data_IF_177449880736
#
_entry.id   IF_177449880736
#
_cell.length_a   1.000
_cell.length_b   1.000
_cell.length_c   1.000
_cell.angle_alpha   90.00
_cell.angle_beta   90.00
_cell.angle_gamma   90.00
#
_symmetry.space_group_name_H-M   'P 1'
#
loop_
_entity.id
_entity.type
_entity.pdbx_description
1 polymer ?
#
# COMPACT_ATOMS: atom_id res chain seq x y z
N UNK A 1 -10.74 -15.06 -11.97
CA UNK A 1 -10.11 -16.75 -11.66
C UNK A 1 -9.36 -16.93 -10.50
N UNK A 2 -9.45 -15.64 -9.41
CA UNK A 2 -8.90 -15.27 -8.16
C UNK A 2 -9.49 -15.48 -6.92
N UNK A 3 -10.59 -16.29 -6.92
CA UNK A 3 -11.88 -16.49 -5.37
C UNK A 3 -11.32 -17.41 -4.52
N UNK A 4 -10.35 -18.31 -5.00
CA UNK A 4 -9.63 -19.44 -3.95
C UNK A 4 -8.85 -18.95 -3.08
N UNK A 5 -7.70 -18.28 -3.94
CA UNK A 5 -6.25 -17.74 -3.61
C UNK A 5 -6.65 -16.70 -1.94
N UNK A 6 -7.93 -16.00 -2.89
CA UNK A 6 -8.25 -15.08 -2.09
C UNK A 6 -9.01 -15.16 -0.38
N UNK A 7 -10.04 -16.20 -0.73
CA UNK A 7 -10.42 -16.38 0.85
C UNK A 7 -9.72 -17.56 1.71
N UNK A 8 -8.42 -18.16 1.20
CA UNK A 8 -7.12 -19.03 1.68
C UNK A 8 -6.11 -17.94 2.14
N UNK A 9 -5.55 -16.65 1.24
CA UNK A 9 -5.13 -15.79 2.37
C UNK A 9 -5.95 -15.27 3.34
N UNK A 10 -6.92 -14.53 3.19
CA UNK A 10 -7.81 -13.81 3.94
C UNK A 10 -8.13 -14.62 5.62
N UNK A 11 -8.45 -16.38 5.15
CA UNK A 11 -8.39 -17.58 6.46
C UNK A 11 -7.35 -17.26 6.60
N UNK A 12 -6.13 -17.21 6.74
CA UNK A 12 -5.05 -17.60 6.57
C UNK A 12 -4.25 -16.26 7.97
N UNK A 13 -4.28 -15.44 6.92
CA UNK A 13 -4.51 -13.90 7.68
C UNK A 13 -5.04 -13.96 9.03
N UNK A 14 -6.52 -14.22 9.18
CA UNK A 14 -7.08 -13.68 10.52
C UNK A 14 -6.80 -14.89 11.35
N UNK A 15 -6.26 -16.24 10.91
CA UNK A 15 -6.01 -17.21 12.02
C UNK A 15 -4.18 -17.00 12.37
N UNK A 16 -3.78 -16.31 12.03
CA UNK A 16 -2.92 -15.50 12.23
C UNK A 16 -2.71 -14.11 13.02
N UNK A 17 -3.51 -13.62 12.58
CA UNK A 17 -3.85 -12.21 13.67
C UNK A 17 -4.58 -12.86 15.00
N UNK A 18 -5.09 -13.47 14.66
CA UNK A 18 -5.93 -14.19 16.04
C UNK A 18 -4.56 -14.51 17.00
N UNK A 19 -3.78 -15.38 16.59
CA UNK A 19 -2.81 -15.81 17.29
C UNK A 19 -1.85 -14.64 17.40
N UNK A 20 -1.49 -13.76 16.81
CA UNK A 20 -0.84 -12.51 17.54
C UNK A 20 -1.10 -11.43 18.26
N UNK A 21 -3.02 -11.91 18.94
CA UNK A 21 -3.38 -10.69 19.19
C UNK A 21 -3.04 -10.36 20.47
N UNK A 22 -2.29 -11.85 21.03
CA UNK A 22 -2.04 -11.53 22.56
C UNK A 22 -0.85 -11.07 23.15
N UNK A 23 0.19 -11.03 22.09
CA UNK A 23 1.50 -10.35 21.47
C UNK A 23 1.12 -9.14 21.16
N UNK A 24 0.88 -8.69 20.47
CA UNK A 24 0.19 -7.09 20.19
C UNK A 24 -0.26 -6.45 20.87
N UNK A 25 -1.15 -6.77 22.15
CA UNK A 25 -1.87 -6.34 23.26
C UNK A 25 -1.12 -6.52 24.37
N UNK A 26 -0.49 -7.50 24.57
CA UNK A 26 1.15 -7.30 25.51
C UNK A 26 2.36 -6.10 25.13
N UNK A 27 2.11 -6.09 23.42
CA UNK A 27 3.17 -4.67 23.26
C UNK A 27 2.82 -3.48 23.72
N UNK A 28 1.32 -3.15 22.99
CA UNK A 28 0.99 -2.02 23.24
C UNK A 28 0.18 -1.68 24.57
N UNK A 29 0.01 -2.31 25.60
CA UNK A 29 -0.24 -2.68 26.98
C UNK A 29 1.01 -1.98 27.45
N UNK A 30 2.68 -2.53 27.07
CA UNK A 30 3.79 -2.62 27.79
C UNK A 30 4.82 -1.36 27.50
N UNK A 31 4.26 -1.21 25.95
CA UNK A 31 5.18 -0.23 25.51
C UNK A 31 4.93 0.95 25.40
N UNK A 32 3.59 1.46 25.36
CA UNK A 32 2.78 2.51 24.63
C UNK A 32 2.57 2.21 22.96
N UNK A 33 3.75 1.35 22.07
CA UNK A 33 3.59 1.12 21.15
C UNK A 33 2.44 0.98 20.26
N UNK A 34 1.80 1.49 19.36
CA UNK A 34 0.96 1.69 18.53
C UNK A 34 -0.35 1.67 19.05
N UNK A 35 -0.68 2.26 20.10
CA UNK A 35 -1.47 2.89 20.38
C UNK A 35 -2.50 3.91 19.76
N UNK A 36 -1.80 4.49 19.51
CA UNK A 36 -2.66 5.86 18.14
C UNK A 36 -3.18 4.78 16.71
N UNK A 37 -2.19 4.09 16.27
CA UNK A 37 -2.54 3.40 14.67
C UNK A 37 -3.54 2.34 15.18
N UNK A 38 -3.53 1.39 16.26
CA UNK A 38 -4.46 0.50 16.16
C UNK A 38 -6.05 0.56 15.89
N UNK A 39 -6.37 1.20 16.83
CA UNK A 39 -7.56 1.94 16.25
C UNK A 39 -8.45 1.61 14.74
N UNK A 40 -7.15 2.31 14.14
CA UNK A 40 -7.65 2.74 12.60
C UNK A 40 -7.22 1.38 11.95
N UNK A 41 -6.20 0.43 12.57
CA UNK A 41 -5.28 -0.49 11.98
C UNK A 41 -6.67 -1.57 11.86
N UNK A 42 -7.35 -1.85 13.15
CA UNK A 42 -8.40 -2.87 13.25
C UNK A 42 -10.07 -2.53 12.98
N UNK A 43 -9.72 -1.63 12.24
CA UNK A 43 -11.55 -0.44 11.70
C UNK A 43 -12.09 -0.37 12.58
N UNK A 44 -11.92 0.02 13.76
CA UNK A 44 -12.42 0.57 14.79
C UNK A 44 -13.06 2.31 14.97
N UNK A 45 -11.95 3.25 14.09
CA UNK A 45 -11.93 4.29 13.58
C UNK A 45 -11.30 3.65 12.13
N UNK A 46 -12.55 4.73 11.32
CA UNK A 46 -13.00 4.75 9.88
C UNK A 46 -12.49 6.17 9.42
N UNK A 47 -11.40 6.33 8.23
CA UNK A 47 -11.32 7.90 7.68
C UNK A 47 -12.55 7.92 7.20
N UNK A 48 -12.90 9.79 7.71
CA UNK A 48 -14.17 10.43 7.14
C UNK A 48 -14.00 10.05 5.53
N UNK A 49 -15.59 10.16 5.15
CA UNK A 49 -15.66 9.98 3.54
C UNK A 49 -14.78 11.11 3.16
N UNK A 50 -14.55 10.54 1.40
CA UNK A 50 -14.07 11.82 0.61
C UNK A 50 -15.16 12.62 -0.32
N UNK A 51 -15.92 13.49 -0.43
CA UNK A 51 -16.69 14.05 -1.04
C UNK A 51 -15.78 14.91 -1.93
N UNK A 52 -15.85 14.71 -3.27
CA UNK A 52 -14.57 15.85 -4.06
C UNK A 52 -14.96 15.20 -5.59
N UNK A 53 -15.27 16.20 -6.59
CA UNK A 53 -15.87 16.02 -8.22
C UNK A 53 -14.17 15.61 -9.01
N UNK A 54 -12.95 15.58 -8.32
CA UNK A 54 -11.41 15.64 -8.93
C UNK A 54 -11.29 14.37 -8.22
N UNK A 55 -9.53 13.73 -9.28
CA UNK A 55 -9.42 12.50 -8.66
C UNK A 55 -8.94 12.49 -7.46
N UNK A 56 -8.79 11.07 -6.71
CA UNK A 56 -8.06 10.68 -5.28
C UNK A 56 -6.86 10.15 -5.76
N UNK A 57 -5.94 10.65 -5.33
CA UNK A 57 -4.47 9.74 -5.40
C UNK A 57 -4.71 8.85 -4.25
N UNK A 58 -4.47 7.82 -3.87
CA UNK A 58 -4.01 7.31 -2.61
C UNK A 58 -2.90 6.76 -2.49
N UNK A 59 -1.57 7.48 -1.85
CA UNK A 59 -0.50 7.23 -1.66
C UNK A 59 -0.14 6.35 -0.34
N UNK A 60 0.73 5.33 -0.83
CA UNK A 60 0.74 4.42 0.62
C UNK A 60 2.29 4.27 0.49
N UNK A 61 3.06 4.81 2.09
CA UNK A 61 4.09 4.29 2.21
C UNK A 61 4.42 3.89 3.57
N UNK A 62 4.89 3.15 4.01
CA UNK A 62 5.07 2.06 5.25
C UNK A 62 5.44 2.72 6.42
N UNK A 63 7.17 3.50 5.74
CA UNK A 63 8.20 4.04 6.71
C UNK A 63 8.00 5.35 6.66
N UNK A 64 9.36 6.26 7.84
CA UNK A 64 9.90 7.28 7.14
C UNK A 64 10.67 7.64 6.05
N UNK A 65 11.35 6.71 5.73
CA UNK A 65 11.81 6.60 4.38
C UNK A 65 11.37 6.78 3.45
N UNK A 66 10.53 5.69 3.40
CA UNK A 66 9.27 5.69 1.81
C UNK A 66 8.70 6.90 1.80
N UNK A 67 8.11 7.83 3.08
CA UNK A 67 7.47 8.82 3.27
C UNK A 67 8.23 9.86 2.03
N UNK A 68 9.76 9.78 2.86
CA UNK A 68 10.31 10.91 2.28
C UNK A 68 10.64 10.38 0.72
N UNK A 69 10.89 9.60 0.33
CA UNK A 69 11.11 9.02 -1.03
C UNK A 69 9.76 9.74 -1.92
N UNK A 70 8.64 9.71 -1.36
CA UNK A 70 7.84 9.60 -2.32
C UNK A 70 6.89 11.11 -2.07
N UNK A 71 7.36 12.30 -1.31
CA UNK A 71 7.27 13.54 -1.40
C UNK A 71 7.74 14.39 -2.94
N UNK A 72 8.66 13.80 -3.71
CA UNK A 72 8.60 14.99 -4.59
C UNK A 72 7.90 14.26 -5.90
N UNK A 73 7.07 13.01 -5.84
CA UNK A 73 6.44 12.58 -6.50
C UNK A 73 4.46 12.96 -5.90
N UNK A 74 4.31 13.18 -4.85
CA UNK A 74 3.11 13.72 -4.11
C UNK A 74 3.02 15.12 -4.61
N UNK A 75 3.59 16.03 -4.03
CA UNK A 75 3.79 17.25 -4.49
C UNK A 75 4.15 17.63 -6.00
N UNK A 76 4.55 16.64 -7.10
CA UNK A 76 4.20 17.37 -8.44
C UNK A 76 2.59 16.64 -8.70
N UNK A 77 1.91 15.92 -8.17
CA UNK A 77 0.87 15.34 -8.33
C UNK A 77 -0.31 16.00 -7.76
N UNK A 78 0.17 17.01 -6.75
CA UNK A 78 -0.61 18.14 -6.47
C UNK A 78 -1.07 19.31 -7.37
N UNK A 79 0.49 19.71 -7.08
CA UNK A 79 0.71 20.66 -8.58
C UNK A 79 0.18 20.47 -9.87
N UNK A 80 -0.18 19.15 -10.62
CA UNK A 80 -0.80 18.49 -12.08
C UNK A 80 -2.01 18.74 -11.82
N UNK A 81 -2.72 17.97 -10.13
CA UNK A 81 -3.94 18.06 -10.25
C UNK A 81 -4.45 19.04 -9.25
N UNK A 82 -4.77 20.76 -9.45
CA UNK A 82 -5.38 21.37 -8.32
C UNK A 82 -6.52 20.74 -7.52
N UNK A 83 -7.42 19.90 -8.38
CA UNK A 83 -8.46 19.69 -7.79
C UNK A 83 -8.61 18.29 -6.96
N UNK A 84 -7.44 17.75 -7.34
CA UNK A 84 -7.50 16.40 -6.67
C UNK A 84 -7.22 16.15 -5.51
N UNK A 85 -7.56 15.40 -4.54
CA UNK A 85 -7.54 14.86 -3.38
C UNK A 85 -6.21 14.02 -3.08
N UNK A 86 -5.72 13.94 -2.23
CA UNK A 86 -4.15 13.37 -1.99
C UNK A 86 -4.61 12.73 -0.90
N UNK A 87 -4.57 11.39 -0.39
CA UNK A 87 -4.73 10.58 0.49
C UNK A 87 -3.30 9.80 1.26
N UNK A 88 -2.91 9.83 1.90
CA UNK A 88 -1.79 9.19 2.26
C UNK A 88 -2.19 8.11 3.39
N UNK A 89 -1.60 7.15 3.70
CA UNK A 89 -1.22 6.07 4.63
C UNK A 89 0.17 5.51 5.01
N UNK A 90 0.40 5.44 6.43
CA UNK A 90 1.22 4.81 6.87
C UNK A 90 1.41 3.41 7.90
N UNK A 91 2.25 2.91 7.88
CA UNK A 91 1.86 1.31 8.55
C UNK A 91 2.58 1.88 9.97
N UNK A 92 3.76 2.58 10.56
CA UNK A 92 4.56 3.15 11.42
C UNK A 92 3.56 4.36 11.36
N UNK A 93 3.83 4.67 13.26
CA UNK A 93 3.63 5.87 13.68
C UNK A 93 4.55 6.85 13.04
N UNK A 94 6.02 6.74 13.48
CA UNK A 94 6.84 7.77 12.76
C UNK A 94 7.07 8.30 11.25
N UNK A 95 6.29 7.41 10.59
CA UNK A 95 5.88 7.67 9.30
C UNK A 95 4.61 8.62 8.83
N UNK A 96 3.91 7.99 9.39
CA UNK A 96 2.98 8.89 9.89
C UNK A 96 3.24 10.39 10.58
N UNK A 97 4.08 10.65 11.55
CA UNK A 97 4.52 11.82 11.67
C UNK A 97 5.10 12.38 10.83
N UNK A 98 5.83 11.84 9.89
CA UNK A 98 6.63 12.64 8.83
C UNK A 98 5.85 12.89 8.11
N UNK A 99 4.83 11.79 7.58
CA UNK A 99 3.39 12.36 6.24
C UNK A 99 2.59 13.74 6.93
N UNK A 100 2.16 13.70 7.99
CA UNK A 100 1.68 15.13 8.19
C UNK A 100 2.54 16.25 8.61
N UNK A 101 3.63 16.10 8.85
CA UNK A 101 5.13 17.42 8.53
C UNK A 101 5.11 17.68 6.97
N UNK A 102 5.18 16.64 6.48
CA UNK A 102 6.02 16.80 5.24
C UNK A 102 5.06 17.06 3.95
N UNK A 103 3.98 16.74 4.24
CA UNK A 103 2.46 17.25 3.33
C UNK A 103 1.20 17.33 3.82
N UNK A 104 1.26 18.17 4.91
CA UNK A 104 -0.14 19.23 5.16
C UNK A 104 -0.92 19.11 4.11
N UNK A 105 -0.59 19.32 3.25
CA UNK A 105 -1.86 20.15 2.03
C UNK A 105 -2.39 18.26 1.81
N UNK A 106 -1.96 17.05 2.43
CA UNK A 106 -3.10 16.36 2.06
C UNK A 106 -4.49 16.29 2.41
N UNK A 107 -5.55 15.81 2.03
CA UNK A 107 -6.88 16.26 2.21
C UNK A 107 -6.63 14.59 3.58
N UNK A 108 -6.28 13.67 3.73
CA UNK A 108 -6.32 12.87 5.06
C UNK A 108 -4.72 12.14 4.74
N UNK A 109 -4.59 12.09 6.07
CA UNK A 109 -3.68 11.49 6.53
C UNK A 109 -4.03 10.12 7.05
N UNK A 110 -4.11 8.94 7.02
CA UNK A 110 -4.43 7.51 7.85
C UNK A 110 -3.27 6.44 8.04
N UNK A 111 -3.48 5.62 8.68
CA UNK A 111 -3.31 4.48 8.43
C UNK A 111 -3.84 3.44 7.64
N UNK A 112 -2.54 2.76 7.16
CA UNK A 112 -3.08 1.33 6.57
C UNK A 112 -3.79 0.67 7.50
N UNK A 113 -5.04 0.07 6.80
CA UNK A 113 -5.67 -1.19 7.87
C UNK A 113 -4.56 -2.14 8.14
N UNK A 114 -5.18 -3.27 8.84
CA UNK A 114 -4.82 -4.97 8.89
C UNK A 114 -5.59 -5.16 7.25
N UNK A 115 -4.79 -6.48 6.80
CA UNK A 115 -5.06 -6.68 5.49
C UNK A 115 -6.41 -7.79 5.52
N UNK A 116 -7.48 -7.70 6.64
CA UNK A 116 -8.51 -8.49 6.62
C UNK A 116 -9.48 -7.67 5.69
N UNK A 117 -10.00 -8.69 4.91
CA UNK A 117 -11.03 -7.71 3.88
C UNK A 117 -12.07 -7.13 3.79
N UNK A 118 -12.56 -7.54 5.34
CA UNK A 118 -13.51 -7.05 5.83
C UNK A 118 -13.62 -5.13 6.42
N UNK A 119 -12.07 -5.01 6.97
CA UNK A 119 -11.94 -3.89 7.34
C UNK A 119 -11.54 -2.83 5.76
N UNK A 120 -10.23 -3.88 5.15
CA UNK A 120 -10.25 -2.90 3.93
C UNK A 120 -10.92 -2.98 3.02
N UNK A 121 -12.27 -3.37 2.69
CA UNK A 121 -13.29 -3.13 2.12
C UNK A 121 -14.02 -1.67 2.50
N UNK A 122 -14.31 -1.22 4.11
CA UNK A 122 -14.67 -0.55 4.71
C UNK A 122 -14.13 1.15 4.27
N UNK A 123 -12.80 0.85 4.22
CA UNK A 123 -11.74 2.36 4.43
C UNK A 123 -11.83 2.70 3.11
N UNK A 124 -11.93 1.30 1.94
CA UNK A 124 -11.66 1.64 0.75
C UNK A 124 -12.44 1.97 -0.21
N UNK A 125 -13.81 2.31 0.17
CA UNK A 125 -15.55 2.17 -0.16
C UNK A 125 -15.49 3.57 0.64
N UNK A 126 -15.09 4.34 1.76
CA UNK A 126 -14.62 5.66 1.86
C UNK A 126 -13.55 6.66 1.35
N UNK A 127 -12.92 5.93 0.79
CA UNK A 127 -11.92 6.95 0.17
C UNK A 127 -12.16 7.15 -1.38
N UNK A 128 -12.62 5.87 -1.96
CA UNK A 128 -12.46 5.50 -3.46
C UNK A 128 -11.82 5.90 -4.50
N UNK A 129 -10.14 5.27 -3.74
CA UNK A 129 -9.45 6.17 -5.09
C UNK A 129 -9.16 5.95 -6.06
N UNK A 130 -9.19 6.74 -7.32
CA UNK A 130 -9.30 6.56 -8.47
C UNK A 130 -7.52 6.29 -8.89
N UNK A 131 -6.54 6.45 -7.94
CA UNK A 131 -5.31 5.74 -8.17
C UNK A 131 -4.44 5.27 -6.94
N UNK A 132 -3.72 4.37 -6.91
CA UNK A 132 -3.20 3.79 -5.62
C UNK A 132 -1.80 3.93 -5.92
N UNK A 133 -0.61 4.45 -5.71
CA UNK A 133 0.60 4.65 -5.44
C UNK A 133 0.81 3.82 -4.35
N UNK A 134 2.12 2.55 -4.28
CA UNK A 134 2.75 2.11 -3.55
C UNK A 134 4.48 2.86 -3.61
N UNK A 135 4.80 2.77 -2.50
CA UNK A 135 6.31 2.94 -2.81
C UNK A 135 7.02 1.65 -2.15
N UNK A 136 8.04 1.50 -2.86
CA UNK A 136 9.34 0.69 -2.53
C UNK A 136 8.85 -0.89 -3.23
N UNK A 137 7.44 -1.14 -2.76
CA UNK A 137 6.63 -2.65 -2.79
C UNK A 137 6.49 -3.16 -1.54
N UNK A 138 5.24 -2.18 -0.96
CA UNK A 138 4.83 -3.43 0.33
C UNK A 138 3.28 -3.64 -0.24
N UNK A 139 3.15 -4.90 -0.50
CA UNK A 139 1.76 -5.13 -1.38
C UNK A 139 1.04 -5.65 0.08
N UNK A 140 -0.38 -5.41 -0.20
CA UNK A 140 -1.48 -5.72 0.54
C UNK A 140 -2.46 -6.73 -0.30
N UNK A 141 -2.80 -7.59 -0.75
CA UNK A 141 -3.53 -8.42 -1.56
C UNK A 141 -4.68 -7.72 -0.78
N UNK A 142 -5.16 -7.94 -0.33
CA UNK A 142 -6.64 -7.44 -0.11
C UNK A 142 -6.78 -6.45 -0.03
N UNK A 143 -6.23 -4.87 -0.06
CA UNK A 143 -5.85 -3.70 -0.56
C UNK A 143 -5.83 -3.49 -1.62
N UNK A 144 -4.95 -3.98 -2.33
CA UNK A 144 -4.97 -4.24 -4.04
C UNK A 144 -6.28 -4.70 -4.62
N UNK A 145 -6.56 -5.67 -4.10
CA UNK A 145 -7.97 -6.05 -4.59
C UNK A 145 -9.10 -5.71 -4.40
N UNK A 146 -9.45 -4.82 -3.39
CA UNK A 146 -10.57 -4.22 -3.01
C UNK A 146 -10.71 -2.50 -3.69
N UNK A 147 -9.47 -1.70 -3.78
CA UNK A 147 -9.06 -0.72 -4.05
C UNK A 147 -9.68 -1.33 -6.47
N UNK A 148 -8.91 -2.02 -6.55
CA UNK A 148 -8.77 -2.36 -7.73
C UNK A 148 -10.64 -3.08 -8.61
N UNK A 149 -11.20 -3.61 -7.49
CA UNK A 149 -12.66 -3.31 -7.41
C UNK A 149 -13.29 -2.45 -7.60
N UNK A 150 -12.83 -1.56 -7.44
CA UNK A 150 -13.55 0.13 -7.53
C UNK A 150 -13.28 0.88 -9.13
N UNK A 151 -12.58 0.24 -9.33
CA UNK A 151 -11.52 0.82 -10.54
C UNK A 151 -10.29 1.73 -10.35
N UNK A 152 -9.69 1.52 -9.50
CA UNK A 152 -8.68 1.95 -9.16
C UNK A 152 -7.57 1.45 -10.22
N UNK A 153 -6.67 2.38 -10.35
CA UNK A 153 -5.41 2.25 -10.76
C UNK A 153 -4.31 2.28 -9.99
N UNK A 154 -3.54 1.40 -10.36
CA UNK A 154 -2.38 0.45 -8.82
C UNK A 154 -0.70 0.61 -9.62
N UNK A 155 -0.20 1.77 -8.83
CA UNK A 155 1.21 2.09 -9.54
C UNK A 155 1.72 1.67 -8.05
N UNK A 156 3.02 1.23 -8.59
CA UNK A 156 4.56 1.12 -7.64
C UNK A 156 5.13 2.00 -8.11
N UNK A 157 6.61 3.14 -7.23
CA UNK A 157 7.05 4.07 -7.52
C UNK A 157 8.12 3.49 -6.65
N UNK A 158 9.55 3.70 -6.94
CA UNK A 158 10.24 3.53 -6.23
C UNK A 158 10.95 1.93 -6.46
N UNK A 159 10.22 1.16 -7.07
CA UNK A 159 10.20 -0.25 -6.91
C UNK A 159 11.51 -0.78 -7.01
N UNK A 160 11.62 -1.48 -5.72
CA UNK A 160 12.74 -2.28 -5.04
C UNK A 160 12.62 -3.92 -5.10
N UNK A 161 13.09 -4.75 -5.27
CA UNK A 161 13.39 -5.67 -4.54
C UNK A 161 14.86 -6.78 -4.54
N UNK A 162 15.23 -6.90 -3.63
CA UNK A 162 16.21 -7.88 -2.97
C UNK A 162 15.98 -8.95 -3.63
N UNK A 163 17.31 -9.47 -4.50
CA UNK A 163 17.94 -10.66 -5.64
C UNK A 163 17.26 -12.01 -4.60
N UNK A 164 17.18 -11.79 -3.56
CA UNK A 164 16.75 -13.59 -2.18
C UNK A 164 15.33 -12.95 -2.33
N UNK A 165 14.55 -12.08 -2.72
CA UNK A 165 13.06 -11.94 -2.59
C UNK A 165 12.80 -12.19 -4.35
N UNK A 166 12.90 -11.39 -4.95
CA UNK A 166 13.46 -12.06 -6.41
C UNK A 166 13.36 -13.43 -7.19
N UNK A 167 14.45 -14.26 -6.54
CA UNK A 167 14.85 -15.19 -6.69
C UNK A 167 13.31 -16.61 -6.22
N UNK A 168 13.01 -15.77 -4.97
CA UNK A 168 12.19 -17.16 -4.12
C UNK A 168 10.41 -16.63 -4.73
N UNK A 169 10.11 -15.35 -4.93
CA UNK A 169 9.27 -15.17 -6.25
C UNK A 169 8.93 -15.73 -7.59
N UNK A 170 9.99 -15.26 -8.53
CA UNK A 170 10.55 -16.44 -9.34
C UNK A 170 9.98 -17.79 -9.37
N UNK A 171 10.39 -18.22 -7.88
CA UNK A 171 10.17 -19.41 -7.58
C UNK A 171 8.90 -20.08 -7.99
N UNK A 172 7.93 -19.36 -7.35
CA UNK A 172 6.11 -19.25 -7.30
C UNK A 172 5.99 -18.66 -8.01
N UNK A 173 5.50 -18.52 -9.05
CA UNK A 173 4.69 -17.63 -10.21
C UNK A 173 3.26 -17.54 -9.50
N UNK A 174 2.63 -18.54 -9.02
CA UNK A 174 1.41 -18.36 -8.64
C UNK A 174 1.16 -17.37 -7.73
N UNK A 175 2.15 -17.35 -6.70
CA UNK A 175 2.48 -16.58 -5.70
C UNK A 175 3.23 -14.68 -6.08
N UNK A 176 3.77 -14.93 -6.74
CA UNK A 176 4.32 -13.37 -7.39
C UNK A 176 2.68 -12.79 -8.57
N UNK A 177 2.10 -13.79 -9.07
CA UNK A 177 0.78 -13.18 -9.91
C UNK A 177 -0.33 -13.08 -8.77
N UNK A 178 -0.23 -13.32 -7.90
CA UNK A 178 -0.84 -13.12 -6.42
C UNK A 178 -0.73 -11.81 -5.65
N UNK A 179 0.37 -11.36 -5.99
CA UNK A 179 1.06 -10.21 -4.94
C UNK A 179 1.05 -8.95 -6.11
N UNK A 180 2.06 -9.20 -7.34
CA UNK A 180 1.87 -8.30 -8.53
C UNK A 180 0.98 -7.89 -9.32
N UNK A 181 -0.21 -8.92 -9.61
CA UNK A 181 -1.11 -9.38 -10.89
C UNK A 181 -2.04 -8.45 -10.85
N UNK A 182 -2.22 -7.53 -9.80
CA UNK A 182 -3.19 -6.73 -9.70
C UNK A 182 -2.46 -5.40 -10.21
N UNK A 183 -1.31 -4.90 -9.96
CA UNK A 183 -0.87 -3.77 -9.97
C UNK A 183 0.01 -3.65 -11.87
N UNK A 184 -0.69 -2.07 -11.97
CA UNK A 184 -1.07 -2.12 -13.10
C UNK A 184 0.95 -1.48 -13.94
N UNK A 185 1.07 -0.73 -13.32
CA UNK A 185 2.24 -0.09 -13.60
C UNK A 185 3.91 -0.31 -12.11
N UNK A 186 4.49 -0.28 -13.11
CA UNK A 186 5.66 -0.60 -12.01
C UNK A 186 7.01 0.22 -12.32
N UNK A 187 7.53 1.68 -11.63
CA UNK A 187 8.40 2.42 -11.83
C UNK A 187 9.57 1.96 -10.87
N UNK A 188 10.67 1.68 -11.27
CA UNK A 188 11.91 0.84 -10.56
C UNK A 188 12.76 1.49 -10.85
N UNK A 189 13.54 1.41 -9.94
CA UNK A 189 14.83 1.99 -9.54
C UNK A 189 15.78 2.22 -11.04
N UNK A 190 16.45 0.74 -11.15
CA UNK A 190 17.49 0.87 -11.92
C UNK A 190 16.98 -0.74 -13.27
N UNK A 191 17.72 -0.98 -14.59
CA UNK A 191 17.67 -1.92 -14.94
C UNK A 191 18.17 -3.04 -14.40
N UNK A 192 18.28 -2.96 -13.00
CA UNK A 192 19.04 -4.45 -12.47
C UNK A 192 17.28 -4.65 -11.32
N UNK A 193 16.45 -3.33 -11.00
CA UNK A 193 15.51 -4.00 -10.37
C UNK A 193 14.15 -4.36 -11.83
N UNK A 194 14.37 -3.95 -12.78
CA UNK A 194 13.55 -4.11 -14.20
C UNK A 194 13.57 -6.01 -14.45
N UNK A 195 15.18 -6.07 -14.38
CA UNK A 195 15.53 -7.42 -14.38
C UNK A 195 15.32 -8.48 -13.08
N UNK A 196 14.52 -7.83 -12.02
CA UNK A 196 14.57 -8.94 -11.02
C UNK A 196 12.60 -8.95 -11.41
N UNK A 197 11.98 -7.97 -11.57
CA UNK A 197 10.80 -7.84 -11.91
C UNK A 197 10.09 -8.83 -12.69
N UNK A 198 11.00 -8.59 -14.21
CA UNK A 198 10.65 -9.04 -15.29
C UNK A 198 10.95 -10.85 -14.79
N UNK A 199 12.00 -11.54 -13.86
CA UNK A 199 11.83 -12.60 -13.63
C UNK A 199 10.86 -13.13 -12.79
N UNK A 200 10.42 -12.06 -11.80
CA UNK A 200 9.03 -12.52 -11.11
C UNK A 200 8.00 -12.79 -11.88
N UNK A 201 7.84 -12.25 -13.03
CA UNK A 201 6.72 -12.78 -14.09
C UNK A 201 5.94 -11.41 -14.30
N UNK A 202 6.21 -10.45 -13.87
CA UNK A 202 5.53 -8.40 -14.27
C UNK A 202 5.92 -8.40 -15.64
N UNK A 203 4.63 -8.51 -16.42
CA UNK A 203 5.07 -7.83 -17.82
C UNK A 203 6.11 -6.65 -18.42
N UNK A 204 6.57 -6.72 -19.50
CA UNK A 204 7.75 -5.88 -19.65
C UNK A 204 7.55 -4.38 -20.30
N UNK A 205 5.87 -4.46 -20.69
CA UNK A 205 5.11 -3.41 -21.29
C UNK A 205 4.72 -2.18 -19.44
N UNK A 206 4.56 -3.23 -18.38
CA UNK A 206 4.50 -2.24 -17.23
C UNK A 206 5.84 -2.30 -16.27
N UNK A 207 6.34 -2.21 -16.73
CA UNK A 207 7.69 -2.34 -16.07
C UNK A 207 8.35 -1.12 -17.03
N UNK A 208 8.95 -0.02 -16.01
CA UNK A 208 9.20 1.43 -16.79
C UNK A 208 10.70 1.97 -15.04
N UNK A 209 12.10 1.93 -16.15
CA UNK A 209 13.14 2.39 -15.33
C UNK A 209 12.89 3.99 -14.92
N UNK A 210 12.61 4.54 -13.32
CA UNK A 210 12.70 5.77 -13.73
C UNK A 210 13.60 6.22 -12.71
N UNK A 211 14.50 5.73 -12.00
CA UNK A 211 15.64 5.84 -11.15
C UNK A 211 15.02 6.07 -9.92
N UNK A 212 16.13 6.45 -8.65
CA UNK A 212 15.90 6.13 -7.72
C UNK A 212 15.43 7.82 -7.05
N UNK A 213 14.33 8.08 -6.11
CA UNK A 213 13.69 8.95 -5.64
C UNK A 213 14.19 9.45 -4.36
#
# INVERSE_FOLDING_TARGET
MRRLPRLAYSAALSLVGLCALPRLAYTALRTGKYRESFPYRVGWRLPDPLHTTGPVLWLHAVSVGETRAALPFARTWLAQNPNGQLVVSNVTETGHAEALRSLPEAARHCYLPFDFAWIVRRVVQRIRPDQVVLCEGDFWPNFLWEAKSLGADLTVINGKVSERSARRMAAFPYAADFLCGSVDTFCVQSDQMKERFLRIGVAEEDLHVTGNL
#
